data_IF_051826201802
#
_entry.id   IF_051826201802
#
_cell.length_a   1.000
_cell.length_b   1.000
_cell.length_c   1.000
_cell.angle_alpha   90.00
_cell.angle_beta   90.00
_cell.angle_gamma   90.00
#
_symmetry.space_group_name_H-M   'P 1'
#
loop_
_entity.id
_entity.type
_entity.pdbx_description
1 polymer ?
#
# COMPACT_ATOMS: atom_id res chain seq x y z
N UNK A 1 -17.31 -6.45 -16.69
CA UNK A 1 -17.86 -7.28 -15.98
C UNK A 1 -17.10 -7.31 -14.42
N UNK A 2 -17.52 -7.29 -13.65
CA UNK A 2 -17.29 -7.59 -12.28
C UNK A 2 -15.60 -8.93 -12.37
N UNK A 3 -14.79 -8.94 -12.09
CA UNK A 3 -14.44 -9.91 -12.22
C UNK A 3 -14.10 -10.48 -10.69
N UNK A 4 -15.12 -11.62 -10.83
CA UNK A 4 -15.70 -12.28 -9.46
C UNK A 4 -14.17 -12.76 -8.96
N UNK A 5 -13.37 -12.13 -8.10
CA UNK A 5 -11.95 -12.81 -6.90
C UNK A 5 -12.20 -13.84 -6.60
N UNK A 6 -11.24 -14.77 -6.75
CA UNK A 6 -11.42 -16.36 -6.72
C UNK A 6 -10.23 -17.02 -5.34
N UNK A 7 -11.22 -17.25 -4.08
CA UNK A 7 -9.99 -17.57 -3.11
C UNK A 7 -8.98 -18.34 -3.64
N UNK A 8 -7.89 -18.39 -3.09
CA UNK A 8 -6.65 -18.80 -3.29
C UNK A 8 -5.52 -19.19 -2.04
N UNK A 9 -5.11 -20.71 -2.26
CA UNK A 9 -4.44 -21.00 -1.10
C UNK A 9 -2.89 -21.01 -0.77
N UNK A 10 -2.92 -19.35 -0.55
CA UNK A 10 -1.59 -19.08 -1.52
C UNK A 10 -0.88 -18.32 0.38
N UNK A 11 0.38 -18.37 0.07
CA UNK A 11 1.44 -17.74 1.15
C UNK A 11 0.91 -16.79 2.02
N UNK A 12 0.92 -16.28 3.36
CA UNK A 12 0.42 -15.26 4.26
C UNK A 12 0.85 -15.14 4.83
N UNK A 13 1.94 -14.47 5.25
CA UNK A 13 2.61 -13.72 6.19
C UNK A 13 1.95 -12.87 7.21
N UNK A 14 0.80 -13.68 8.36
CA UNK A 14 0.48 -12.64 9.19
C UNK A 14 1.15 -12.29 10.13
N UNK A 15 1.25 -11.03 10.92
CA UNK A 15 1.86 -10.44 12.22
C UNK A 15 1.25 -10.17 13.30
N UNK A 16 -0.55 -9.82 13.06
CA UNK A 16 -1.44 -9.69 13.89
C UNK A 16 -2.83 -10.09 13.28
N UNK A 17 -3.49 -10.78 14.16
CA UNK A 17 -4.70 -10.69 13.56
C UNK A 17 -6.03 -10.73 15.36
N UNK A 18 -7.08 -10.59 14.89
CA UNK A 18 -7.86 -10.28 15.71
C UNK A 18 -9.55 -10.81 14.92
N UNK A 19 -10.37 -10.27 15.51
CA UNK A 19 -12.15 -10.37 14.78
C UNK A 19 -11.79 -9.91 14.07
N UNK A 20 -11.47 -7.74 14.15
CA UNK A 20 -11.73 -6.98 13.34
C UNK A 20 -10.81 -6.81 12.82
N UNK A 21 -9.97 -6.96 12.41
CA UNK A 21 -8.67 -6.82 11.32
C UNK A 21 -7.59 -7.83 11.55
N UNK A 22 -6.68 -7.67 10.59
CA UNK A 22 -5.34 -8.64 10.65
C UNK A 22 -4.55 -7.60 9.70
N UNK A 23 -3.43 -7.79 10.23
CA UNK A 23 -1.71 -7.04 9.74
C UNK A 23 -0.88 -8.13 9.07
N UNK A 24 -1.09 -7.93 7.85
CA UNK A 24 0.15 -8.61 6.84
C UNK A 24 1.09 -8.50 6.83
N UNK A 25 2.55 -9.27 6.70
CA UNK A 25 3.42 -8.60 5.99
C UNK A 25 3.55 -8.65 4.37
N UNK A 26 3.55 -8.09 3.34
CA UNK A 26 3.55 -7.87 1.72
C UNK A 26 4.96 -8.66 1.74
N UNK A 27 5.08 -9.81 1.02
CA UNK A 27 6.37 -10.09 0.22
C UNK A 27 6.17 -9.01 -0.83
N UNK A 28 7.64 -8.91 -0.98
CA UNK A 28 7.85 -8.18 -2.58
C UNK A 28 7.78 -8.66 -3.56
N UNK A 29 7.24 -8.50 -4.81
CA UNK A 29 6.37 -9.25 -5.91
C UNK A 29 5.29 -9.28 -5.91
N UNK A 30 4.74 -9.12 -4.67
CA UNK A 30 3.46 -9.63 -4.27
C UNK A 30 2.34 -8.36 -5.03
N UNK A 31 1.46 -8.83 -5.89
CA UNK A 31 0.42 -8.03 -5.99
C UNK A 31 -1.19 -7.61 -5.01
N UNK A 32 -1.54 -6.72 -4.45
CA UNK A 32 -2.54 -6.46 -3.69
C UNK A 32 -4.05 -7.19 -4.09
N UNK A 33 -3.89 -6.58 -5.22
CA UNK A 33 -5.26 -6.76 -5.95
C UNK A 33 -5.22 -6.67 -7.50
N UNK A 34 -6.46 -8.18 -7.87
CA UNK A 34 -6.37 -8.28 -9.35
C UNK A 34 -6.36 -6.68 -9.77
N UNK A 35 -5.27 -7.00 -11.08
CA UNK A 35 -5.27 -5.59 -12.21
C UNK A 35 -5.46 -6.54 -13.44
N UNK A 36 -5.17 -5.28 -14.78
CA UNK A 36 -4.65 -5.80 -16.05
C UNK A 36 -3.64 -6.56 -15.81
N UNK A 37 -3.48 -8.14 -16.91
CA UNK A 37 -2.14 -8.74 -16.70
C UNK A 37 -1.45 -9.66 -14.75
N UNK A 38 -2.78 -9.57 -13.91
CA UNK A 38 -2.77 -10.24 -12.59
C UNK A 38 -3.70 -10.30 -12.20
N UNK A 39 -4.79 -11.56 -12.39
CA UNK A 39 -6.42 -11.78 -12.66
C UNK A 39 -6.46 -12.62 -11.01
N UNK A 40 -5.34 -13.06 -10.63
CA UNK A 40 -4.99 -14.25 -10.00
C UNK A 40 -3.59 -14.45 -8.94
N UNK A 41 -3.15 -15.05 -8.19
CA UNK A 41 -1.78 -14.96 -7.15
C UNK A 41 -1.53 -13.48 -6.57
N UNK A 42 -2.51 -12.71 -6.03
CA UNK A 42 -2.26 -12.12 -5.66
C UNK A 42 -3.01 -11.64 -4.12
N UNK A 43 -2.71 -10.86 -2.80
CA UNK A 43 -2.47 -11.07 -1.83
C UNK A 43 -4.31 -10.91 -1.43
N UNK A 44 -5.41 -10.26 -2.64
CA UNK A 44 -6.81 -10.28 -2.23
C UNK A 44 -7.10 -12.12 -2.32
N UNK A 45 -6.67 -12.50 -3.10
CA UNK A 45 -6.78 -14.07 -4.02
C UNK A 45 -6.70 -15.00 -1.98
N UNK A 46 -5.26 -14.69 -1.39
CA UNK A 46 -5.25 -15.27 -0.32
C UNK A 46 -5.89 -14.83 0.73
N UNK A 47 -6.10 -13.57 1.03
CA UNK A 47 -7.33 -13.19 2.32
C UNK A 47 -8.43 -13.70 2.18
N UNK A 48 -8.90 -13.83 0.74
CA UNK A 48 -10.49 -14.41 0.46
C UNK A 48 -10.35 -15.60 1.40
N UNK A 49 -9.13 -17.01 1.12
CA UNK A 49 -9.19 -18.30 1.24
C UNK A 49 -8.75 -18.04 2.92
N UNK A 50 -8.31 -17.20 3.91
CA UNK A 50 -7.82 -17.51 4.78
C UNK A 50 -9.07 -16.72 5.82
N UNK A 51 -9.73 -15.93 5.29
CA UNK A 51 -11.12 -15.18 5.85
C UNK A 51 -12.28 -14.94 5.41
N UNK A 52 -12.87 -16.17 4.71
CA UNK A 52 -13.67 -16.17 4.05
C UNK A 52 -14.71 -15.10 4.03
N UNK A 53 -15.43 -14.54 5.43
CA UNK A 53 -16.16 -14.01 5.32
C UNK A 53 -15.81 -12.25 4.88
N UNK A 54 -14.62 -11.98 4.89
CA UNK A 54 -14.03 -10.91 4.62
C UNK A 54 -14.74 -10.23 3.16
N UNK A 55 -15.40 -11.22 1.88
CA UNK A 55 -16.07 -11.31 1.23
C UNK A 55 -17.30 -10.17 0.95
N UNK A 56 -17.07 -8.62 -0.11
CA UNK A 56 -17.98 -7.60 -0.07
C UNK A 56 -17.62 -6.33 1.60
N UNK A 57 -16.67 -6.71 2.76
CA UNK A 57 -16.22 -5.86 3.06
C UNK A 57 -15.33 -4.93 2.64
N UNK A 58 -15.91 -3.48 2.70
CA UNK A 58 -15.33 -2.48 1.79
C UNK A 58 -15.62 -2.23 0.50
N UNK A 59 -16.25 -3.42 -0.18
CA UNK A 59 -16.65 -3.72 -1.66
C UNK A 59 -16.19 -4.98 -2.29
N UNK A 60 -16.57 -5.59 -3.10
CA UNK A 60 -16.41 -6.87 -3.71
C UNK A 60 -15.01 -6.48 -4.45
N UNK A 61 -14.37 -5.71 -5.09
CA UNK A 61 -13.10 -5.46 -5.82
C UNK A 61 -11.83 -5.32 -5.04
N UNK A 62 -12.11 -4.99 -3.68
CA UNK A 62 -10.74 -4.71 -2.81
C UNK A 62 -11.47 -4.88 -1.60
N UNK A 63 -12.23 -6.60 -1.32
CA UNK A 63 -12.46 -7.13 0.34
C UNK A 63 -11.03 -6.63 1.28
N UNK A 64 -11.98 -5.80 2.31
CA UNK A 64 -11.00 -5.90 3.44
C UNK A 64 -9.81 -4.64 3.21
N UNK A 65 -9.50 -4.11 1.88
CA UNK A 65 -8.40 -3.35 1.72
C UNK A 65 -8.43 -1.84 1.97
N UNK A 66 -7.85 -1.56 2.33
CA UNK A 66 -8.00 0.47 3.29
C UNK A 66 -6.90 0.91 2.79
N UNK A 67 -5.35 0.09 2.12
CA UNK A 67 -4.75 1.00 1.53
C UNK A 67 -3.92 0.24 0.99
N UNK A 68 -2.64 0.44 0.30
CA UNK A 68 -2.18 -0.49 -0.29
C UNK A 68 -0.79 -0.30 -0.41
N UNK A 69 0.51 -1.34 -1.39
CA UNK A 69 1.58 -1.37 -1.35
C UNK A 69 1.82 -1.48 -3.12
N UNK A 70 2.51 -1.10 -3.36
CA UNK A 70 2.79 -1.64 -5.08
C UNK A 70 3.20 -2.95 -4.75
N UNK A 71 3.78 -3.62 -6.17
CA UNK A 71 3.92 -4.90 -6.35
C UNK A 71 5.61 -5.00 -5.42
N UNK A 72 6.57 -4.40 -5.68
CA UNK A 72 7.79 -4.55 -5.73
C UNK A 72 8.38 -4.09 -4.40
N UNK A 73 7.67 -3.30 -3.35
CA UNK A 73 7.83 -2.99 -2.35
C UNK A 73 7.58 -4.43 -1.40
N UNK A 74 7.95 -4.47 -0.05
CA UNK A 74 7.12 -5.05 1.03
C UNK A 74 6.93 -4.25 2.41
N UNK A 75 6.22 -5.61 3.34
CA UNK A 75 5.98 -4.53 4.21
C UNK A 75 4.34 -4.54 4.57
N UNK A 76 3.93 -4.06 5.66
CA UNK A 76 3.03 -4.10 6.43
C UNK A 76 1.62 -3.88 6.07
N UNK A 77 0.65 -4.47 5.60
CA UNK A 77 -0.50 -4.04 5.28
C UNK A 77 -1.97 -4.11 6.32
N UNK A 78 -2.43 -3.15 6.45
CA UNK A 78 -3.71 -3.53 7.73
C UNK A 78 -5.01 -4.08 6.85
N UNK A 79 -5.64 -4.50 7.56
CA UNK A 79 -6.50 -5.67 6.45
C UNK A 79 -8.23 -5.38 7.57
N UNK A 80 -9.53 -4.67 6.96
CA UNK A 80 -10.52 -5.02 8.24
C UNK A 80 -11.14 -6.06 7.31
N UNK A 81 -11.17 -7.00 8.37
CA UNK A 81 -12.30 -8.50 8.51
C UNK A 81 -13.76 -7.63 9.05
N UNK A 82 -14.15 -6.56 8.91
CA UNK A 82 -15.47 -6.37 9.58
C UNK A 82 -15.75 -4.85 8.31
N UNK A 83 -16.81 -4.21 8.04
CA UNK A 83 -16.97 -3.01 7.17
C UNK A 83 -16.80 -2.15 8.56
N UNK A 84 -17.72 -2.09 9.68
CA UNK A 84 -17.37 -1.17 11.01
C UNK A 84 -15.89 -0.81 10.53
N UNK A 85 -14.84 -1.46 10.94
CA UNK A 85 -13.17 -0.93 10.81
C UNK A 85 -12.97 -0.88 9.80
N UNK A 86 -13.64 -0.96 8.35
CA UNK A 86 -12.88 -0.50 7.24
C UNK A 86 -13.74 0.48 7.17
N UNK A 87 -14.92 1.24 7.60
CA UNK A 87 -14.71 2.76 7.46
C UNK A 87 -13.98 2.87 8.54
N UNK A 88 -13.67 2.80 10.03
CA UNK A 88 -12.65 3.78 10.57
C UNK A 88 -11.52 3.70 10.21
N UNK A 89 -10.88 2.57 9.63
CA UNK A 89 -9.58 2.91 8.91
C UNK A 89 -9.35 3.83 7.97
N UNK A 90 -10.07 3.69 6.95
CA UNK A 90 -10.35 4.60 6.01
C UNK A 90 -10.38 5.69 6.08
N UNK A 91 -11.29 6.26 7.05
CA UNK A 91 -11.37 7.64 7.64
C UNK A 91 -10.48 7.95 8.64
N UNK A 92 -9.37 7.48 8.87
CA UNK A 92 -8.49 7.30 9.55
C UNK A 92 -6.95 7.89 8.47
N UNK A 93 -6.94 6.89 8.06
CA UNK A 93 -5.85 7.14 6.73
C UNK A 93 -6.14 8.59 5.52
N UNK A 94 -8.26 8.79 5.52
CA UNK A 94 -8.11 9.54 4.72
C UNK A 94 -7.76 11.01 5.43
N UNK A 95 -8.33 11.23 6.86
CA UNK A 95 -7.84 12.43 7.77
C UNK A 95 -6.04 12.30 8.21
N UNK A 96 -4.90 11.76 7.27
CA UNK A 96 -4.13 11.51 7.62
C UNK A 96 -3.44 11.16 9.20
N UNK A 97 -4.66 10.35 10.02
CA UNK A 97 -4.79 10.24 11.65
C UNK A 97 -3.55 9.33 11.49
N UNK A 98 -3.34 8.06 10.33
CA UNK A 98 -2.26 6.61 10.55
C UNK A 98 -0.88 7.48 9.95
N UNK A 99 -0.40 7.31 11.06
CA UNK A 99 1.29 7.27 10.25
C UNK A 99 2.02 6.46 9.94
N UNK A 100 2.80 6.56 8.51
CA UNK A 100 3.46 5.70 7.43
C UNK A 100 4.68 5.85 7.48
N UNK A 101 5.16 4.75 7.81
CA UNK A 101 6.70 4.72 7.91
C UNK A 101 7.53 3.89 6.68
N UNK A 102 7.94 4.05 5.51
CA UNK A 102 8.93 3.34 4.81
C UNK A 102 10.58 3.70 4.82
N UNK A 103 10.84 2.38 4.63
CA UNK A 103 12.65 2.48 4.36
C UNK A 103 12.95 2.57 3.07
N UNK A 104 13.79 3.31 2.33
CA UNK A 104 14.42 3.47 1.05
C UNK A 104 15.60 3.91 0.79
N UNK A 105 16.23 3.56 -0.75
CA UNK A 105 17.27 3.90 -0.85
C UNK A 105 16.92 4.45 -2.19
N UNK A 106 17.57 5.49 -1.89
CA UNK A 106 17.21 6.78 -3.04
C UNK A 106 18.99 6.79 -3.57
N UNK A 107 18.37 7.33 -4.81
CA UNK A 107 19.89 7.71 -5.57
C UNK A 107 19.89 8.93 -5.12
N UNK A 108 21.44 9.27 -5.38
CA UNK A 108 22.27 10.82 -5.17
C UNK A 108 22.15 11.10 -3.15
N UNK A 109 22.35 12.29 -2.78
CA UNK A 109 22.28 12.73 -1.62
C UNK A 109 21.26 13.60 -1.18
N UNK A 110 20.64 13.17 -0.43
CA UNK A 110 19.84 15.20 0.45
C UNK A 110 20.79 15.70 1.00
N UNK A 111 20.63 16.87 0.87
CA UNK A 111 21.69 18.51 1.07
C UNK A 111 21.18 18.41 3.08
N UNK A 112 19.93 17.65 3.26
CA UNK A 112 19.62 18.55 4.59
C UNK A 112 19.03 17.58 5.24
N UNK A 113 18.86 16.95 6.40
CA UNK A 113 17.96 15.68 7.30
C UNK A 113 17.59 16.25 8.18
N UNK A 114 16.76 16.38 8.89
CA UNK A 114 15.69 15.61 8.30
C UNK A 114 15.28 16.57 7.03
N UNK A 115 14.50 16.53 6.11
CA UNK A 115 13.93 17.51 5.20
C UNK A 115 12.30 17.22 5.24
N UNK A 116 11.50 17.92 5.06
CA UNK A 116 9.97 18.09 5.10
C UNK A 116 9.60 18.59 3.35
N UNK A 117 9.33 17.45 2.54
CA UNK A 117 8.65 17.83 0.70
C UNK A 117 7.41 18.35 1.11
N UNK A 118 6.49 19.24 0.68
CA UNK A 118 4.86 19.46 0.45
C UNK A 118 4.83 19.97 -1.31
N UNK A 119 4.84 19.06 -2.15
CA UNK A 119 4.41 19.24 -3.19
C UNK A 119 3.44 18.27 -3.88
N UNK A 120 2.73 18.94 -4.97
CA UNK A 120 1.65 18.31 -5.43
C UNK A 120 2.27 16.95 -6.46
N UNK A 121 1.77 15.77 -6.30
CA UNK A 121 2.53 14.89 -6.70
C UNK A 121 1.56 14.14 -7.87
N UNK A 122 1.70 13.75 -8.98
CA UNK A 122 0.60 13.35 -10.25
C UNK A 122 1.63 12.26 -11.17
N UNK A 123 0.88 12.47 -12.63
CA UNK A 123 1.91 11.41 -13.39
C UNK A 123 2.41 12.15 -14.02
N UNK A 124 3.74 12.21 -14.23
CA UNK A 124 4.83 12.42 -15.40
C UNK A 124 4.11 12.83 -16.51
N UNK A 125 4.09 14.09 -17.30
CA UNK A 125 3.25 14.30 -18.40
C UNK A 125 4.17 13.44 -19.59
N UNK A 126 5.48 13.45 -19.34
CA UNK A 126 6.76 12.81 -20.70
C UNK A 126 6.90 11.17 -20.10
N UNK A 127 6.77 10.42 -19.20
CA UNK A 127 6.45 9.30 -18.43
C UNK A 127 5.61 8.59 -17.83
N UNK A 128 4.10 9.00 -18.58
CA UNK A 128 3.14 8.33 -17.33
C UNK A 128 3.22 6.84 -16.66
N UNK A 129 4.60 6.25 -16.74
CA UNK A 129 4.73 5.20 -15.51
C UNK A 129 5.48 6.06 -14.61
N UNK A 130 6.11 6.56 -14.40
CA UNK A 130 6.70 7.26 -13.34
C UNK A 130 5.38 8.43 -12.78
N UNK A 131 5.93 8.94 -11.09
CA UNK A 131 5.11 10.16 -10.94
C UNK A 131 6.08 11.40 -10.70
N UNK A 132 5.47 12.12 -10.86
CA UNK A 132 6.28 13.58 -10.64
C UNK A 132 5.50 14.98 -9.59
N UNK A 133 6.36 15.72 -9.64
CA UNK A 133 5.95 17.19 -9.07
C UNK A 133 5.35 17.63 -10.13
N UNK A 134 3.91 18.16 -10.13
CA UNK A 134 2.80 18.65 -11.05
C UNK A 134 1.66 19.25 -10.56
N UNK A 135 1.53 20.44 -11.46
CA UNK A 135 0.65 21.68 -10.83
C UNK A 135 -0.69 20.76 -10.65
N UNK A 136 -1.05 20.60 -11.61
CA UNK A 136 -2.51 19.47 -11.21
C UNK A 136 -2.71 18.19 -10.71
N UNK A 137 -1.57 18.01 -9.86
CA UNK A 137 -0.94 16.99 -8.61
C UNK A 137 -1.83 16.66 -7.85
N UNK A 138 -2.17 15.54 -7.05
CA UNK A 138 -2.37 15.82 -5.42
C UNK A 138 -1.54 16.21 -4.66
N UNK A 139 -2.09 16.75 -3.67
CA UNK A 139 -1.03 17.75 -3.16
C UNK A 139 -0.57 16.29 -1.57
N UNK A 140 0.56 16.47 -1.68
CA UNK A 140 1.46 14.95 -0.84
C UNK A 140 2.50 15.91 -0.07
N UNK A 141 2.78 15.30 0.97
CA UNK A 141 3.53 15.80 2.44
C UNK A 141 4.86 14.80 2.50
N UNK A 142 5.70 14.87 2.36
CA UNK A 142 6.87 13.64 3.09
C UNK A 142 8.00 13.94 3.78
N UNK A 143 8.00 13.37 4.57
CA UNK A 143 9.14 14.02 5.63
C UNK A 143 10.14 13.14 5.12
N UNK A 144 11.50 13.18 4.76
CA UNK A 144 12.72 11.90 4.44
C UNK A 144 13.58 12.80 5.70
N UNK A 145 14.42 11.25 6.67
CA UNK A 145 15.40 11.69 7.28
C UNK A 145 16.26 10.28 6.96
N UNK A 146 17.51 10.94 6.61
CA UNK A 146 18.51 10.00 6.34
C UNK A 146 19.09 8.85 7.64
N UNK A 147 19.90 7.58 7.15
CA UNK A 147 19.85 6.68 8.31
C UNK A 147 21.08 6.25 7.83
N UNK A 148 21.40 6.63 6.65
CA UNK A 148 22.66 5.50 6.30
C UNK A 148 22.98 6.64 4.95
N UNK A 149 24.36 6.90 4.56
CA UNK A 149 24.77 7.30 3.05
C UNK A 149 25.85 6.76 2.96
N UNK A 150 25.60 6.32 1.58
CA UNK A 150 26.45 5.04 0.74
C UNK A 150 27.34 5.90 -0.30
N UNK A 151 27.98 5.61 -1.15
CA UNK A 151 28.45 6.42 -1.80
C UNK A 151 27.76 6.90 -3.15
N UNK A 152 26.89 6.50 -3.32
CA UNK A 152 26.38 7.21 -3.91
C UNK A 152 24.43 7.16 -3.88
N UNK A 153 23.69 7.04 -3.08
CA UNK A 153 22.71 6.68 -2.50
C UNK A 153 22.67 7.04 -1.24
N UNK A 154 21.78 7.70 -0.62
CA UNK A 154 21.12 7.71 0.94
C UNK A 154 19.81 6.48 0.84
N UNK A 155 20.08 6.11 2.61
CA UNK A 155 19.05 5.31 2.76
C UNK A 155 18.45 6.32 4.22
#
# INVERSE_FOLDING_TARGET
>A
MPVDIVAEDLPLTIVYEDEHLLVVDKEAGVVVHPAPGHRSGTLVNALLWHVPDIEGVGGRARPGIVHRLDRDPSGLLVVAKVDATHRVLSDAIKARRVKRFYLAAAWGHLSESPVLVEAPIGRDPKDRKRMAIVEDGREATTRFEVRERWLRADL
#
